data_IF_488443246136
#
_entry.id   IF_488443246136
#
_cell.length_a   1.000
_cell.length_b   1.000
_cell.length_c   1.000
_cell.angle_alpha   90.00
_cell.angle_beta   90.00
_cell.angle_gamma   90.00
#
_symmetry.space_group_name_H-M   'P 1'
#
loop_
_entity.id
_entity.type
_entity.pdbx_description
1 polymer ?
#
# COMPACT_ATOMS: atom_id res chain seq x y z
N UNK A 1 7.58 -15.08 7.20
CA UNK A 1 6.01 -15.05 7.86
C UNK A 1 5.83 -13.76 8.59
N UNK A 2 4.65 -13.31 8.48
CA UNK A 2 4.26 -12.30 9.73
C UNK A 2 4.13 -12.31 11.15
N UNK A 3 3.67 -13.95 11.25
CA UNK A 3 4.32 -14.50 12.69
C UNK A 3 5.24 -14.49 13.47
N UNK A 4 6.42 -14.65 12.69
CA UNK A 4 7.37 -14.59 13.44
C UNK A 4 8.08 -13.18 13.92
N UNK A 5 7.40 -12.28 13.11
CA UNK A 5 7.94 -10.54 13.20
C UNK A 5 7.23 -10.36 14.25
N UNK A 6 5.93 -10.41 14.33
CA UNK A 6 4.86 -10.10 15.44
C UNK A 6 5.32 -10.81 16.97
N UNK A 7 5.88 -12.31 17.05
CA UNK A 7 6.54 -12.56 17.90
C UNK A 7 7.72 -11.89 18.70
N UNK A 8 9.14 -11.89 17.31
CA UNK A 8 9.64 -10.78 18.23
C UNK A 8 9.35 -9.76 18.22
N UNK A 9 8.39 -9.11 17.96
CA UNK A 9 7.97 -7.52 18.54
C UNK A 9 7.60 -7.79 20.02
N UNK A 10 6.84 -9.12 20.05
CA UNK A 10 5.76 -8.85 21.27
C UNK A 10 6.95 -9.43 22.56
N UNK A 11 8.08 -9.93 22.18
CA UNK A 11 9.28 -10.33 23.13
C UNK A 11 9.82 -8.98 23.70
N UNK A 12 9.95 -8.47 22.50
CA UNK A 12 11.29 -7.07 22.70
C UNK A 12 10.20 -5.96 23.60
N UNK A 13 8.80 -5.85 23.25
CA UNK A 13 8.16 -5.10 23.87
C UNK A 13 8.53 -5.29 25.59
N UNK A 14 8.13 -6.71 26.08
CA UNK A 14 7.98 -7.02 27.01
C UNK A 14 8.89 -8.04 27.96
N UNK A 15 10.71 -7.16 28.03
CA UNK A 15 12.01 -7.88 28.22
C UNK A 15 11.51 -8.78 29.51
N UNK A 16 10.64 -8.39 30.48
CA UNK A 16 10.80 -9.08 31.91
C UNK A 16 9.59 -9.59 31.82
N UNK A 17 8.63 -10.21 30.97
CA UNK A 17 7.42 -11.04 31.01
C UNK A 17 8.20 -12.61 29.82
N UNK A 18 7.68 -13.52 30.60
CA UNK A 18 7.45 -14.74 30.30
C UNK A 18 7.21 -15.01 28.78
N UNK A 19 7.90 -15.47 27.70
CA UNK A 19 7.18 -15.98 26.33
C UNK A 19 5.85 -16.51 26.12
N UNK A 20 5.59 -17.41 27.14
CA UNK A 20 4.12 -17.33 27.57
C UNK A 20 2.96 -16.68 27.73
N UNK A 21 3.66 -15.50 28.67
CA UNK A 21 2.89 -14.14 29.03
C UNK A 21 2.67 -13.76 27.70
N UNK A 22 3.41 -13.54 26.55
CA UNK A 22 3.75 -13.01 25.49
C UNK A 22 2.43 -13.23 24.59
N UNK A 23 2.76 -14.90 24.73
CA UNK A 23 1.66 -15.45 24.05
C UNK A 23 0.18 -15.53 24.24
N UNK A 24 -0.15 -15.50 25.38
CA UNK A 24 -1.57 -15.66 26.05
C UNK A 24 -1.98 -14.21 25.94
N UNK A 25 -1.07 -13.16 26.03
CA UNK A 25 -1.35 -11.34 25.68
C UNK A 25 -2.05 -11.05 24.73
N UNK A 26 -1.18 -11.59 23.56
CA UNK A 26 -1.88 -11.16 21.88
C UNK A 26 -1.67 -11.91 20.83
N UNK A 27 -1.92 -13.69 21.37
CA UNK A 27 -2.91 -14.50 20.77
C UNK A 27 -3.72 -15.01 21.82
N UNK A 28 -4.84 -15.62 20.45
CA UNK A 28 -5.90 -15.92 20.80
C UNK A 28 -7.31 -16.52 19.88
N UNK A 29 -7.81 -17.52 20.62
CA UNK A 29 -8.89 -17.99 19.43
C UNK A 29 -10.41 -16.58 19.20
N UNK A 30 -10.19 -16.80 17.78
CA UNK A 30 -11.45 -16.44 17.19
C UNK A 30 -11.90 -16.85 16.09
N UNK A 31 -13.12 -17.20 16.31
CA UNK A 31 -13.66 -18.57 15.11
C UNK A 31 -13.24 -19.50 15.38
N UNK A 32 -12.80 -20.40 14.02
CA UNK A 32 -11.75 -21.99 14.20
C UNK A 32 -10.42 -21.28 13.89
N UNK A 33 -9.58 -19.92 14.12
CA UNK A 33 -8.26 -19.83 14.40
C UNK A 33 -7.99 -19.30 15.79
N UNK A 34 -7.43 -20.46 16.55
CA UNK A 34 -6.49 -20.44 17.88
C UNK A 34 -5.49 -19.37 17.92
N UNK A 35 -4.95 -19.50 16.73
CA UNK A 35 -3.67 -18.14 16.77
C UNK A 35 -4.19 -17.27 16.15
N UNK A 36 -4.83 -16.41 16.76
CA UNK A 36 -4.65 -14.95 16.28
C UNK A 36 -4.60 -13.65 17.02
N UNK A 37 -3.62 -12.97 16.01
CA UNK A 37 -3.37 -11.91 16.76
C UNK A 37 -4.47 -11.08 17.23
N UNK A 38 -4.20 -10.55 18.52
CA UNK A 38 -5.72 -9.64 19.00
C UNK A 38 -5.16 -8.63 20.13
N UNK A 39 -6.10 -7.79 19.98
CA UNK A 39 -5.81 -7.01 21.47
C UNK A 39 -6.73 -7.39 22.34
N UNK A 40 -6.32 -6.64 23.46
CA UNK A 40 -7.24 -6.79 25.08
C UNK A 40 -9.02 -6.48 24.79
N UNK A 41 -8.93 -4.87 23.84
CA UNK A 41 -10.07 -4.29 23.26
C UNK A 41 -10.97 -4.85 22.00
N UNK A 42 -10.74 -6.55 22.04
CA UNK A 42 -10.92 -7.42 21.03
C UNK A 42 -10.47 -7.23 19.42
N UNK A 43 -10.18 -5.94 19.12
CA UNK A 43 -9.27 -5.54 17.77
C UNK A 43 -8.27 -6.76 17.16
N UNK A 44 -8.55 -7.46 16.06
CA UNK A 44 -7.39 -8.30 15.77
C UNK A 44 -7.39 -8.00 14.14
N UNK A 45 -5.84 -8.88 13.70
CA UNK A 45 -5.25 -8.75 12.98
C UNK A 45 -5.77 -9.60 11.88
N UNK A 46 -6.75 -9.74 10.41
CA UNK A 46 -7.05 -10.38 9.67
C UNK A 46 -5.82 -11.35 9.39
N UNK A 47 -5.86 -12.51 8.93
CA UNK A 47 -5.07 -13.40 7.87
C UNK A 47 -5.19 -12.83 6.30
N UNK A 48 -3.66 -12.09 5.86
CA UNK A 48 -4.37 -11.85 4.41
C UNK A 48 -4.86 -12.93 3.61
N UNK A 49 -5.35 -14.32 3.79
CA UNK A 49 -5.83 -15.01 2.92
C UNK A 49 -7.43 -14.96 3.04
N UNK A 50 -8.03 -14.22 3.88
CA UNK A 50 -9.35 -14.05 4.52
C UNK A 50 -10.08 -12.69 3.28
N UNK A 51 -8.63 -12.23 2.82
CA UNK A 51 -9.24 -11.03 2.39
C UNK A 51 -9.42 -11.12 0.55
N UNK A 52 -10.64 -11.36 0.20
CA UNK A 52 -10.52 -11.86 -1.22
C UNK A 52 -10.24 -10.79 -2.44
N UNK A 53 -9.11 -11.48 -3.45
CA UNK A 53 -8.20 -10.92 -4.25
C UNK A 53 -9.42 -10.53 -5.26
N UNK A 54 -9.77 -8.89 -5.21
CA UNK A 54 -10.41 -8.06 -6.01
C UNK A 54 -10.00 -7.60 -7.60
N UNK A 55 -10.07 -8.33 -8.31
CA UNK A 55 -9.17 -7.33 -9.32
C UNK A 55 -9.64 -6.02 -10.24
N UNK A 56 -9.26 -5.52 -10.22
CA UNK A 56 -9.87 -4.23 -11.52
C UNK A 56 -9.45 -4.41 -12.49
N UNK A 57 -10.64 -4.01 -13.73
CA UNK A 57 -10.16 -3.93 -15.17
C UNK A 57 -9.86 -2.21 -15.20
N UNK A 58 -8.39 -2.44 -15.91
CA UNK A 58 -7.90 -1.10 -15.84
C UNK A 58 -8.65 0.05 -17.04
N UNK A 59 -9.25 1.38 -17.06
CA UNK A 59 -10.24 1.53 -17.83
C UNK A 59 -8.86 2.34 -18.91
N UNK A 60 -9.59 1.64 -20.35
CA UNK A 60 -9.08 2.11 -21.30
C UNK A 60 -8.88 3.00 -21.92
N UNK A 61 -10.22 3.94 -21.67
CA UNK A 61 -9.96 5.59 -22.62
C UNK A 61 -9.42 6.61 -21.95
N UNK A 62 -9.31 6.80 -20.85
CA UNK A 62 -9.02 8.21 -19.99
C UNK A 62 -7.88 8.37 -20.56
N UNK A 63 -6.48 7.20 -20.72
CA UNK A 63 -5.02 7.05 -21.18
C UNK A 63 -5.02 7.51 -22.50
N UNK A 64 -5.99 7.93 -23.38
CA UNK A 64 -5.68 7.83 -25.00
C UNK A 64 -6.22 9.31 -25.06
N UNK A 65 -6.99 9.88 -24.14
CA UNK A 65 -7.45 11.06 -23.88
C UNK A 65 -5.68 12.52 -23.61
N UNK A 66 -5.54 11.28 -22.54
CA UNK A 66 -4.49 12.59 -21.71
C UNK A 66 -3.14 12.44 -22.96
N UNK A 67 -3.03 11.21 -23.88
CA UNK A 67 -1.92 10.80 -24.61
C UNK A 67 -1.53 12.15 -25.33
N UNK A 68 -3.24 12.60 -26.29
CA UNK A 68 -3.87 13.40 -27.23
C UNK A 68 -3.28 15.08 -26.78
N UNK A 69 -3.39 15.04 -25.31
CA UNK A 69 -3.54 15.91 -24.92
C UNK A 69 -1.98 16.57 -24.60
N UNK A 70 -1.34 15.87 -24.58
CA UNK A 70 -0.12 15.85 -24.30
C UNK A 70 1.01 16.13 -25.18
N UNK A 71 0.46 15.28 -26.08
CA UNK A 71 0.96 15.48 -27.64
C UNK A 71 0.97 16.95 -28.16
N UNK A 72 -0.79 18.23 -27.96
CA UNK A 72 -1.04 18.87 -28.13
C UNK A 72 -0.21 19.88 -27.43
N UNK A 73 -0.15 19.89 -26.22
CA UNK A 73 0.85 20.87 -25.60
C UNK A 73 2.10 20.70 -26.14
N UNK A 74 2.73 19.78 -26.06
CA UNK A 74 4.12 19.15 -26.63
C UNK A 74 4.59 20.03 -28.11
N UNK A 75 3.56 20.11 -29.06
CA UNK A 75 3.63 20.40 -29.93
C UNK A 75 3.57 22.33 -29.89
N UNK A 76 2.93 22.76 -29.34
CA UNK A 76 2.48 24.14 -28.93
C UNK A 76 3.42 24.58 -28.40
N UNK A 77 4.56 23.75 -26.76
CA UNK A 77 5.48 24.29 -26.83
C UNK A 77 6.62 24.56 -27.39
N UNK A 78 6.68 23.48 -28.41
CA UNK A 78 7.83 23.48 -29.31
C UNK A 78 7.56 24.85 -30.18
N UNK A 79 6.88 25.21 -31.16
CA UNK A 79 6.15 26.23 -31.63
C UNK A 79 6.46 27.50 -31.34
N UNK A 80 6.20 27.68 -29.76
CA UNK A 80 7.04 28.66 -29.40
C UNK A 80 8.21 28.79 -29.05
N UNK A 81 8.93 27.98 -28.91
CA UNK A 81 10.62 27.77 -28.71
C UNK A 81 11.11 28.09 -29.68
N UNK A 82 10.47 27.82 -31.11
CA UNK A 82 10.90 28.21 -32.42
C UNK A 82 10.69 29.62 -32.87
N UNK A 83 9.52 29.74 -32.38
CA UNK A 83 9.35 31.53 -32.85
C UNK A 83 10.14 32.53 -31.79
N UNK A 84 10.16 32.18 -30.66
CA UNK A 84 11.07 33.26 -30.22
C UNK A 84 12.30 33.13 -30.07
N UNK A 85 13.32 31.97 -31.03
CA UNK A 85 14.50 32.44 -31.97
C UNK A 85 14.14 33.11 -33.11
N UNK A 86 13.49 33.34 -33.85
CA UNK A 86 13.21 34.09 -35.16
C UNK A 86 12.60 35.43 -34.82
N UNK A 87 12.54 35.84 -33.00
CA UNK A 87 12.04 37.08 -32.69
C UNK A 87 13.17 38.14 -32.57
N UNK A 88 14.47 37.37 -32.31
CA UNK A 88 15.65 37.60 -31.71
C UNK A 88 16.72 38.20 -32.49
N UNK A 89 16.32 37.43 -34.36
CA UNK A 89 17.31 38.22 -35.15
C UNK A 89 16.90 39.21 -35.99
N UNK A 90 16.10 40.27 -35.32
CA UNK A 90 16.19 41.54 -36.35
C UNK A 90 16.96 42.62 -35.15
#
# INVERSE_FOLDING_TARGET
MLWNKLQRWGYRRHPNKSKTWVNNKYWGTIGKNNWMFKTKEGNYLPKHAKTKIVRHTKIKGVWLFWKDVWSGLERYRKSRRSSSRAASLN
#
